data_IF_080360917384
#
_entry.id   IF_080360917384
#
_cell.length_a   1.000
_cell.length_b   1.000
_cell.length_c   1.000
_cell.angle_alpha   90.00
_cell.angle_beta   90.00
_cell.angle_gamma   90.00
#
_symmetry.space_group_name_H-M   'P 1'
#
loop_
_entity.id
_entity.type
_entity.pdbx_description
1 polymer ?
#
# COMPACT_ATOMS: atom_id res chain seq x y z
N UNK A 1 87.27 -13.21 20.13
CA UNK A 1 87.03 -11.56 20.05
C UNK A 1 87.25 -10.88 21.10
N UNK A 2 87.61 -9.94 21.24
CA UNK A 2 88.29 -9.41 22.28
C UNK A 2 86.86 -8.11 22.80
N UNK A 3 86.66 -8.22 24.21
CA UNK A 3 85.99 -7.01 24.34
C UNK A 3 85.58 -5.99 24.24
N UNK A 4 84.84 -5.13 24.31
CA UNK A 4 84.62 -3.69 23.91
C UNK A 4 85.57 -3.24 24.93
N UNK A 5 85.73 -1.87 24.40
CA UNK A 5 86.53 -0.97 25.31
C UNK A 5 85.35 -0.22 26.64
N UNK A 6 85.40 -0.43 27.88
CA UNK A 6 84.75 0.60 28.64
C UNK A 6 84.77 2.22 28.24
N UNK A 7 83.75 2.91 28.88
CA UNK A 7 83.17 3.87 28.33
C UNK A 7 83.88 4.68 29.33
N UNK A 8 84.30 6.23 28.36
CA UNK A 8 85.39 7.25 29.08
C UNK A 8 84.39 7.61 30.30
N UNK A 9 84.85 8.00 31.24
CA UNK A 9 84.39 8.17 32.57
C UNK A 9 83.87 9.86 32.23
N UNK A 10 82.87 10.22 33.19
CA UNK A 10 82.15 11.51 33.21
C UNK A 10 83.03 12.81 33.41
N UNK A 11 82.90 14.11 32.88
CA UNK A 11 83.97 15.17 33.12
C UNK A 11 83.35 15.50 34.37
N UNK A 12 84.11 16.35 35.52
CA UNK A 12 83.88 16.28 36.03
C UNK A 12 83.31 17.82 36.38
N UNK A 13 82.46 18.32 37.63
CA UNK A 13 81.16 19.61 37.40
C UNK A 13 82.50 20.61 37.93
N UNK A 14 81.56 21.55 36.99
CA UNK A 14 82.21 23.02 37.24
C UNK A 14 82.06 23.80 38.48
N UNK A 15 82.85 24.38 39.12
CA UNK A 15 82.77 25.50 40.35
C UNK A 15 81.72 26.23 40.50
N UNK A 16 81.07 26.73 41.40
CA UNK A 16 80.09 27.72 41.72
C UNK A 16 80.38 28.87 41.50
N UNK A 17 79.60 30.16 41.28
CA UNK A 17 80.19 31.18 41.28
C UNK A 17 79.02 32.26 42.10
N UNK A 18 79.59 33.46 43.03
CA UNK A 18 78.95 33.95 43.96
C UNK A 18 77.97 34.98 43.71
N UNK A 19 77.65 35.48 44.32
CA UNK A 19 75.86 35.54 44.66
C UNK A 19 75.19 37.06 43.74
N UNK A 20 74.34 37.49 43.98
CA UNK A 20 73.26 38.55 43.31
C UNK A 20 73.43 39.64 44.16
N UNK A 21 73.60 40.64 43.87
CA UNK A 21 73.31 42.03 44.46
C UNK A 21 71.60 42.64 44.64
N UNK A 22 71.24 42.74 45.48
CA UNK A 22 69.92 43.38 46.06
C UNK A 22 69.01 43.93 45.14
N UNK A 23 68.01 44.07 45.48
CA UNK A 23 66.77 44.30 44.54
C UNK A 23 66.02 45.62 44.37
N UNK A 24 65.29 46.10 43.20
CA UNK A 24 64.62 47.14 43.22
C UNK A 24 63.24 46.53 43.21
N UNK A 25 62.52 46.89 44.51
CA UNK A 25 61.41 46.60 44.84
C UNK A 25 59.73 46.80 43.73
N UNK A 26 58.95 46.01 44.12
CA UNK A 26 57.73 45.61 43.46
C UNK A 26 56.59 46.89 43.10
N UNK A 27 56.16 46.79 41.75
CA UNK A 27 55.15 46.82 41.28
C UNK A 27 53.78 46.41 42.28
N UNK A 28 52.52 47.56 42.21
CA UNK A 28 51.72 47.14 43.04
C UNK A 28 50.62 45.95 41.73
N UNK A 29 50.15 45.41 42.48
CA UNK A 29 49.49 44.42 42.62
C UNK A 29 48.89 43.99 40.73
N UNK A 30 48.93 42.63 40.40
CA UNK A 30 48.13 42.13 39.00
C UNK A 30 46.58 42.52 39.27
N UNK A 31 46.11 42.97 38.49
CA UNK A 31 44.95 42.44 37.86
C UNK A 31 44.01 40.99 37.90
N UNK A 32 43.28 40.77 38.28
CA UNK A 32 42.74 39.11 38.91
C UNK A 32 42.23 39.09 37.36
N UNK A 33 42.55 37.56 36.82
CA UNK A 33 42.20 36.94 35.38
C UNK A 33 41.05 37.14 35.16
N UNK A 34 40.10 37.49 33.96
CA UNK A 34 38.98 37.55 33.38
C UNK A 34 38.01 35.58 33.60
N UNK A 35 37.03 36.16 34.21
CA UNK A 35 36.62 34.44 34.68
C UNK A 35 36.30 33.43 33.18
N UNK A 36 36.29 32.02 33.07
CA UNK A 36 36.15 31.41 32.09
C UNK A 36 34.89 31.76 31.49
N UNK A 37 34.94 31.34 30.11
CA UNK A 37 33.95 31.97 29.59
C UNK A 37 32.66 30.33 29.98
N UNK A 38 31.48 30.66 29.29
CA UNK A 38 30.27 29.73 30.14
C UNK A 38 29.98 28.55 29.46
N UNK A 39 29.70 27.77 29.74
CA UNK A 39 29.20 26.29 28.62
C UNK A 39 28.01 26.78 27.49
N UNK A 40 28.81 25.73 26.56
CA UNK A 40 27.56 25.95 25.64
C UNK A 40 25.92 25.18 26.02
N UNK A 41 24.87 26.11 25.37
CA UNK A 41 23.54 25.69 25.21
C UNK A 41 23.63 24.21 25.21
N UNK A 42 22.38 23.40 25.49
CA UNK A 42 21.69 21.98 25.16
C UNK A 42 21.42 22.05 23.44
N UNK A 43 21.63 21.09 22.87
CA UNK A 43 20.80 20.91 21.64
C UNK A 43 19.28 20.61 21.50
N UNK A 44 18.70 21.26 20.77
CA UNK A 44 17.26 21.28 20.58
C UNK A 44 16.53 20.09 20.39
N UNK A 45 15.42 19.72 20.78
CA UNK A 45 14.33 18.46 20.26
C UNK A 45 14.21 18.39 18.76
N UNK A 46 14.58 16.72 18.66
CA UNK A 46 14.34 16.44 16.78
C UNK A 46 12.59 17.15 16.55
N UNK A 47 12.82 17.35 15.28
CA UNK A 47 11.32 17.70 14.49
C UNK A 47 10.14 17.05 14.39
N UNK A 48 9.14 17.23 13.79
CA UNK A 48 8.41 16.21 13.77
C UNK A 48 8.19 14.77 12.93
N UNK A 49 7.45 14.45 12.69
CA UNK A 49 7.65 13.33 11.39
C UNK A 49 6.58 13.97 10.36
N UNK A 50 7.51 14.28 8.98
CA UNK A 50 6.57 14.18 7.74
C UNK A 50 5.00 14.18 7.64
N UNK A 51 4.20 14.41 6.73
CA UNK A 51 2.77 14.06 6.55
C UNK A 51 2.51 13.24 5.51
N UNK A 52 1.87 12.59 5.49
CA UNK A 52 1.20 11.12 5.01
C UNK A 52 1.67 11.60 3.24
N UNK A 53 2.26 10.87 2.15
CA UNK A 53 1.92 10.75 0.72
C UNK A 53 0.83 10.98 0.36
N UNK A 54 -0.05 11.22 -0.44
CA UNK A 54 -1.34 11.55 -1.02
C UNK A 54 -1.66 9.97 -1.91
N UNK A 55 -3.18 10.09 -1.54
CA UNK A 55 -3.66 8.53 -2.82
C UNK A 55 -2.99 8.88 -3.73
N UNK A 56 -3.08 7.46 -4.53
CA UNK A 56 -2.61 6.61 -6.18
C UNK A 56 -3.61 7.33 -6.65
N UNK A 57 -3.35 7.37 -8.23
CA UNK A 57 -4.12 7.45 -8.97
C UNK A 57 -5.33 6.34 -9.30
N UNK A 58 -6.45 6.73 -9.73
CA UNK A 58 -7.45 5.76 -10.26
C UNK A 58 -6.91 4.63 -11.05
N UNK A 59 -7.37 3.26 -11.15
CA UNK A 59 -6.84 2.85 -11.83
C UNK A 59 -7.34 2.61 -13.55
N UNK A 60 -7.27 2.36 -14.36
CA UNK A 60 -7.72 2.42 -16.02
C UNK A 60 -9.14 1.92 -15.89
N UNK A 61 -9.84 1.99 -16.88
CA UNK A 61 -11.48 1.49 -16.91
C UNK A 61 -10.81 0.03 -17.67
N UNK A 62 -12.01 -0.39 -17.51
CA UNK A 62 -12.03 -2.21 -18.12
C UNK A 62 -12.26 -2.58 -19.46
N UNK A 63 -11.77 -3.71 -20.00
CA UNK A 63 -12.18 -3.33 -21.28
C UNK A 63 -13.29 -3.76 -21.89
N UNK A 64 -13.81 -3.20 -23.35
CA UNK A 64 -14.91 -3.51 -24.11
C UNK A 64 -15.29 -4.16 -23.85
N UNK A 65 -16.49 -4.37 -23.84
CA UNK A 65 -17.43 -6.24 -23.70
C UNK A 65 -17.30 -6.70 -25.06
N UNK A 66 -17.73 -8.17 -25.45
CA UNK A 66 -17.90 -8.55 -26.61
C UNK A 66 -19.29 -8.23 -28.13
N UNK A 67 -18.47 -7.98 -29.21
CA UNK A 67 -19.51 -7.98 -30.08
C UNK A 67 -20.85 -8.30 -30.06
N UNK A 68 -22.04 -8.98 -30.13
CA UNK A 68 -23.00 -9.85 -30.20
C UNK A 68 -23.16 -10.30 -31.50
N UNK A 69 -23.18 -11.30 -32.31
CA UNK A 69 -23.01 -11.87 -33.01
C UNK A 69 -24.58 -12.69 -33.46
N UNK A 70 -25.22 -11.64 -34.52
CA UNK A 70 -26.19 -11.55 -35.04
C UNK A 70 -26.72 -12.42 -35.95
N UNK A 71 -25.75 -13.08 -36.84
CA UNK A 71 -25.83 -14.25 -38.02
C UNK A 71 -25.70 -15.29 -37.32
N UNK A 72 -24.89 -15.65 -36.48
CA UNK A 72 -24.65 -16.76 -35.08
C UNK A 72 -25.83 -17.13 -34.07
N UNK A 73 -27.09 -16.32 -34.16
CA UNK A 73 -27.39 -15.81 -33.09
C UNK A 73 -28.63 -17.68 -32.65
N UNK A 74 -28.69 -18.01 -31.82
CA UNK A 74 -28.81 -19.57 -31.18
C UNK A 74 -30.23 -18.81 -30.86
N UNK A 75 -31.53 -18.82 -32.06
CA UNK A 75 -32.76 -18.93 -31.54
C UNK A 75 -33.81 -19.18 -30.29
N UNK A 76 -34.07 -18.85 -29.81
CA UNK A 76 -34.73 -18.96 -29.01
C UNK A 76 -36.62 -18.87 -28.38
N UNK A 77 -37.36 -19.02 -28.92
CA UNK A 77 -38.79 -19.26 -28.90
C UNK A 77 -39.42 -19.88 -28.23
N UNK A 78 -40.72 -19.69 -27.67
CA UNK A 78 -42.05 -20.87 -27.80
C UNK A 78 -43.49 -20.24 -27.91
N UNK A 79 -44.57 -20.76 -27.76
CA UNK A 79 -45.60 -20.70 -27.97
C UNK A 79 -46.15 -21.61 -27.27
N UNK A 80 -47.27 -21.40 -26.31
CA UNK A 80 -47.72 -22.87 -25.77
C UNK A 80 -49.37 -22.35 -25.12
N UNK A 81 -49.88 -22.99 -24.96
CA UNK A 81 -51.58 -22.45 -24.04
C UNK A 81 -51.61 -23.95 -23.32
N UNK A 82 -52.29 -23.13 -22.04
CA UNK A 82 -53.25 -24.50 -21.50
C UNK A 82 -54.79 -24.94 -21.36
N UNK A 83 -54.63 -25.60 -21.72
CA UNK A 83 -55.68 -26.51 -21.99
C UNK A 83 -56.37 -27.24 -20.68
N UNK A 84 -55.97 -27.35 -19.45
CA UNK A 84 -56.23 -28.35 -18.64
C UNK A 84 -56.93 -27.45 -17.74
N UNK A 85 -58.19 -27.97 -17.70
CA UNK A 85 -59.74 -27.21 -16.80
C UNK A 85 -59.11 -26.92 -15.27
N UNK A 86 -58.68 -27.70 -14.77
CA UNK A 86 -58.13 -27.35 -13.11
C UNK A 86 -57.68 -26.38 -12.50
N UNK A 87 -58.01 -25.78 -11.87
CA UNK A 87 -57.53 -24.03 -11.66
C UNK A 87 -56.11 -24.54 -11.13
N UNK A 88 -54.98 -23.08 -11.42
CA UNK A 88 -53.44 -23.35 -11.16
C UNK A 88 -53.94 -23.08 -9.46
N UNK A 89 -52.69 -24.15 -9.42
CA UNK A 89 -52.43 -23.80 -7.52
C UNK A 89 -51.74 -22.52 -7.23
N UNK A 90 -52.10 -21.93 -6.00
CA UNK A 90 -51.85 -20.64 -5.56
C UNK A 90 -49.79 -21.10 -5.41
N UNK A 91 -48.97 -20.16 -5.67
CA UNK A 91 -47.31 -20.23 -5.21
C UNK A 91 -46.66 -21.25 -6.18
N UNK A 92 -47.66 -21.39 -7.43
CA UNK A 92 -47.03 -22.99 -8.53
C UNK A 92 -46.84 -22.41 -9.98
N UNK A 93 -46.00 -22.29 -10.12
CA UNK A 93 -45.87 -21.56 -12.19
C UNK A 93 -47.12 -22.73 -12.96
N UNK A 94 -47.80 -21.59 -13.59
CA UNK A 94 -48.72 -21.48 -14.76
C UNK A 94 -48.29 -22.89 -15.64
N UNK A 95 -49.13 -23.99 -15.51
CA UNK A 95 -48.36 -25.46 -16.23
C UNK A 95 -49.42 -25.02 -17.62
N UNK A 96 -48.69 -24.63 -19.01
CA UNK A 96 -49.42 -24.69 -20.27
C UNK A 96 -48.32 -26.22 -20.95
N UNK A 97 -50.08 -27.08 -20.84
CA UNK A 97 -49.70 -28.48 -21.12
C UNK A 97 -49.52 -28.42 -23.00
N UNK A 98 -50.54 -27.57 -23.47
CA UNK A 98 -50.31 -28.01 -24.93
C UNK A 98 -49.29 -27.09 -25.75
N UNK A 99 -48.34 -27.33 -26.25
CA UNK A 99 -47.76 -26.49 -27.13
C UNK A 99 -47.72 -26.57 -28.23
N UNK A 100 -47.68 -24.90 -28.48
CA UNK A 100 -47.95 -24.72 -30.21
C UNK A 100 -46.36 -24.52 -30.52
N UNK A 101 -45.09 -24.25 -30.16
CA UNK A 101 -44.11 -23.90 -30.98
C UNK A 101 -43.02 -24.26 -29.60
N UNK A 102 -42.28 -25.18 -29.59
CA UNK A 102 -41.14 -25.34 -28.65
C UNK A 102 -39.74 -25.84 -29.55
N UNK A 103 -39.12 -25.29 -30.77
CA UNK A 103 -38.54 -26.10 -31.52
C UNK A 103 -37.00 -26.35 -30.09
N UNK A 104 -36.38 -25.21 -29.38
CA UNK A 104 -35.27 -26.24 -29.01
C UNK A 104 -35.83 -26.42 -27.63
N UNK A 105 -36.88 -26.66 -27.57
CA UNK A 105 -37.10 -27.01 -26.12
C UNK A 105 -36.86 -26.39 -25.03
N UNK A 106 -36.27 -25.25 -24.94
CA UNK A 106 -36.57 -24.13 -23.67
C UNK A 106 -37.71 -24.14 -22.99
N UNK A 107 -38.60 -23.97 -23.32
CA UNK A 107 -39.76 -24.08 -22.37
C UNK A 107 -40.07 -25.43 -22.04
N UNK A 108 -39.92 -25.86 -20.56
CA UNK A 108 -40.38 -26.72 -19.89
C UNK A 108 -42.05 -26.72 -19.41
N UNK A 109 -42.75 -27.60 -19.93
CA UNK A 109 -44.14 -27.25 -20.27
C UNK A 109 -44.67 -28.70 -18.77
N UNK A 110 -43.73 -29.54 -18.30
CA UNK A 110 -44.36 -30.67 -16.73
C UNK A 110 -44.17 -29.15 -16.37
N UNK A 111 -43.60 -28.20 -15.95
CA UNK A 111 -42.97 -27.19 -14.92
C UNK A 111 -43.51 -25.75 -15.02
N UNK A 112 -43.91 -25.67 -16.00
CA UNK A 112 -44.50 -24.11 -16.54
C UNK A 112 -43.31 -23.68 -16.50
N UNK A 113 -42.19 -23.99 -17.39
CA UNK A 113 -41.07 -22.98 -16.75
C UNK A 113 -40.21 -22.62 -18.48
N UNK A 114 -39.11 -21.53 -18.20
CA UNK A 114 -38.69 -21.11 -19.40
C UNK A 114 -37.44 -20.99 -18.83
N UNK A 115 -36.19 -21.73 -19.29
CA UNK A 115 -35.21 -21.72 -19.24
C UNK A 115 -34.77 -20.93 -20.25
N UNK A 116 -34.11 -19.65 -19.58
CA UNK A 116 -33.01 -19.33 -20.57
C UNK A 116 -31.82 -19.92 -21.11
N UNK A 117 -31.41 -20.32 -21.70
CA UNK A 117 -30.18 -21.10 -22.75
C UNK A 117 -29.40 -20.01 -23.74
N UNK A 118 -29.68 -18.96 -23.75
CA UNK A 118 -29.42 -18.02 -24.42
C UNK A 118 -29.20 -16.53 -23.70
N UNK A 119 -28.05 -15.82 -23.74
CA UNK A 119 -28.33 -14.77 -23.21
C UNK A 119 -28.75 -13.82 -24.16
N UNK A 120 -29.68 -12.76 -23.90
CA UNK A 120 -30.25 -11.65 -24.40
C UNK A 120 -31.15 -11.08 -24.27
N UNK A 121 -32.08 -10.22 -24.90
CA UNK A 121 -33.75 -9.40 -24.55
C UNK A 121 -34.43 -10.44 -25.18
N UNK A 122 -35.60 -10.80 -24.37
CA UNK A 122 -36.53 -11.61 -24.38
C UNK A 122 -37.69 -10.72 -24.40
N UNK A 123 -38.78 -11.23 -25.04
CA UNK A 123 -40.38 -10.75 -25.36
C UNK A 123 -41.22 -11.62 -24.82
N UNK A 124 -42.06 -11.54 -23.65
CA UNK A 124 -43.36 -12.51 -23.12
C UNK A 124 -44.76 -11.53 -23.11
N UNK A 125 -45.45 -12.46 -23.46
CA UNK A 125 -46.58 -11.58 -24.02
C UNK A 125 -47.60 -13.25 -23.61
N UNK A 126 -48.92 -12.86 -22.99
CA UNK A 126 -49.72 -13.76 -22.23
C UNK A 126 -51.23 -13.28 -22.78
N UNK A 127 -52.12 -14.47 -23.35
CA UNK A 127 -53.26 -13.99 -23.35
C UNK A 127 -54.54 -14.73 -22.26
N UNK A 128 -55.75 -14.42 -21.29
CA UNK A 128 -56.32 -15.33 -20.80
C UNK A 128 -57.79 -14.67 -20.90
N UNK A 129 -58.53 -16.02 -21.48
CA UNK A 129 -60.19 -15.40 -21.61
C UNK A 129 -60.74 -16.02 -20.67
#
# INVERSE_FOLDING_TARGET
GVPGLPGLPGVPGKDGRDGLKGAKGEPVGEKGDPGAPGYPGKVGPRGPPGPKGSPGPMGHPGPQGESGDYKATLKSAFSAARTISSYPRREQPIRFDRIITNEKGHYENRYGRFTCRVPGIYYFTYHVT
#
